data_IF_224997413868
#
_entry.id   IF_224997413868
#
_cell.length_a   1.000
_cell.length_b   1.000
_cell.length_c   1.000
_cell.angle_alpha   90.00
_cell.angle_beta   90.00
_cell.angle_gamma   90.00
#
_symmetry.space_group_name_H-M   'P 1'
#
loop_
_entity.id
_entity.type
_entity.pdbx_description
1 polymer ?
#
# COMPACT_ATOMS: atom_id res chain seq x y z
N UNK A 1 -20.51 0.54 10.97
CA UNK A 1 -20.68 0.73 9.30
C UNK A 1 -18.75 1.25 9.29
N UNK A 2 -18.32 2.14 9.86
CA UNK A 2 -16.96 2.66 9.41
C UNK A 2 -16.08 1.35 9.82
N UNK A 3 -16.39 0.29 10.53
CA UNK A 3 -15.19 -1.01 10.23
C UNK A 3 -15.24 -1.74 9.52
N UNK A 4 -16.57 -2.05 8.96
CA UNK A 4 -16.88 -2.50 7.93
C UNK A 4 -16.07 -1.90 6.34
N UNK A 5 -16.12 -0.42 6.23
CA UNK A 5 -15.73 0.04 5.40
C UNK A 5 -14.23 -0.22 5.16
N UNK A 6 -13.66 -0.13 6.45
CA UNK A 6 -12.09 0.00 6.52
C UNK A 6 -11.85 -1.73 6.55
N UNK A 7 -12.37 -2.69 6.57
CA UNK A 7 -12.14 -3.71 6.31
C UNK A 7 -12.10 -4.02 4.58
N UNK A 8 -13.02 -3.52 3.98
CA UNK A 8 -13.78 -3.52 2.41
C UNK A 8 -12.38 -2.77 1.77
N UNK A 9 -11.92 -1.94 2.38
CA UNK A 9 -10.92 -1.25 1.70
C UNK A 9 -8.95 -2.05 1.88
N UNK A 10 -9.25 -2.91 3.38
CA UNK A 10 -8.15 -3.42 3.57
C UNK A 10 -8.05 -4.59 2.37
N UNK A 11 -9.45 -4.81 2.23
CA UNK A 11 -9.81 -6.22 1.22
C UNK A 11 -9.15 -6.08 -0.15
N UNK A 12 -9.80 -4.94 -0.85
CA UNK A 12 -9.61 -4.32 -1.84
C UNK A 12 -8.10 -3.85 -2.55
N UNK A 13 -7.22 -3.39 -1.16
CA UNK A 13 -6.18 -2.88 -1.14
C UNK A 13 -4.83 -4.01 -1.24
N UNK A 14 -5.85 -5.79 -0.63
CA UNK A 14 -4.96 -6.81 -0.97
C UNK A 14 -4.78 -7.57 -2.02
N UNK A 15 -5.75 -7.49 -2.61
CA UNK A 15 -6.10 -7.83 -4.35
C UNK A 15 -5.45 -6.93 -5.04
N UNK A 16 -5.59 -5.72 -4.76
CA UNK A 16 -4.48 -4.96 -5.71
C UNK A 16 -3.06 -4.55 -5.73
N UNK A 17 -2.82 -5.12 -4.28
CA UNK A 17 -1.46 -5.54 -4.43
C UNK A 17 -0.86 -6.72 -4.95
N UNK A 18 -1.44 -8.15 -4.98
CA UNK A 18 -1.32 -8.76 -5.06
C UNK A 18 -1.15 -9.04 -6.89
N UNK A 19 -1.96 -8.06 -7.64
CA UNK A 19 -2.09 -7.79 -8.98
C UNK A 19 -0.69 -6.74 -9.32
N UNK A 20 -0.94 -5.90 -8.96
CA UNK A 20 0.25 -4.93 -9.23
C UNK A 20 2.28 -5.36 -8.70
N UNK A 21 1.43 -5.88 -7.87
CA UNK A 21 3.10 -6.99 -7.20
C UNK A 21 3.37 -7.93 -8.11
N UNK A 22 2.15 -8.52 -8.65
CA UNK A 22 2.41 -9.72 -9.69
C UNK A 22 2.92 -9.44 -10.73
N UNK A 23 2.21 -8.09 -11.65
CA UNK A 23 2.29 -7.97 -13.14
C UNK A 23 3.95 -7.36 -12.89
N UNK A 24 4.15 -6.34 -11.97
CA UNK A 24 5.36 -5.42 -11.79
C UNK A 24 6.96 -6.40 -11.22
N UNK A 25 6.80 -7.56 -10.63
CA UNK A 25 7.90 -8.25 -10.20
C UNK A 25 7.95 -9.59 -10.44
N UNK A 26 7.01 -10.55 -10.53
CA UNK A 26 6.82 -11.82 -10.90
C UNK A 26 6.70 -11.86 -12.42
N UNK A 27 5.60 -11.71 -12.87
CA UNK A 27 5.53 -11.64 -14.35
C UNK A 27 6.47 -11.56 -14.89
N UNK A 28 7.34 -10.31 -15.50
CA UNK A 28 8.56 -10.37 -15.75
C UNK A 28 9.92 -11.85 -15.74
N UNK A 29 9.92 -12.06 -15.01
CA UNK A 29 10.39 -13.57 -14.83
C UNK A 29 10.26 -14.26 -15.86
N UNK A 30 9.06 -14.12 -16.18
CA UNK A 30 8.32 -15.42 -17.47
C UNK A 30 8.07 -14.72 -18.67
N UNK A 31 8.12 -13.42 -18.16
CA UNK A 31 7.61 -12.74 -20.32
C UNK A 31 8.27 -12.01 -19.64
N UNK A 32 9.84 -11.98 -21.33
CA UNK A 32 10.43 -10.87 -22.09
C UNK A 32 10.08 -9.43 -22.03
N UNK A 33 8.66 -9.62 -22.34
CA UNK A 33 8.23 -7.82 -23.16
C UNK A 33 7.16 -7.70 -22.43
N UNK A 34 6.92 -7.32 -21.23
CA UNK A 34 5.65 -7.01 -20.69
C UNK A 34 5.71 -5.39 -21.17
N UNK A 35 4.03 -5.06 -21.63
CA UNK A 35 4.19 -3.40 -21.70
C UNK A 35 4.12 -2.65 -21.00
N UNK A 36 4.87 -1.86 -20.75
CA UNK A 36 5.65 -1.21 -19.79
C UNK A 36 4.27 -0.03 -19.22
N UNK A 37 3.80 -0.05 -18.01
CA UNK A 37 2.54 0.54 -17.34
C UNK A 37 2.87 1.66 -16.33
N UNK A 38 3.24 2.59 -17.07
CA UNK A 38 4.13 3.44 -16.22
C UNK A 38 3.27 4.00 -14.81
N UNK A 39 2.02 3.78 -14.35
CA UNK A 39 1.64 4.08 -13.07
C UNK A 39 1.82 2.53 -11.85
N UNK A 40 2.26 1.65 -12.81
CA UNK A 40 2.30 0.22 -12.40
C UNK A 40 2.93 0.43 -10.56
N UNK A 41 4.07 1.58 -10.81
CA UNK A 41 4.90 1.56 -8.97
C UNK A 41 4.49 2.23 -8.33
N UNK A 42 3.74 3.50 -8.67
CA UNK A 42 3.08 4.34 -7.87
C UNK A 42 2.09 3.68 -6.98
N UNK A 43 0.82 2.72 -7.97
CA UNK A 43 -0.20 2.64 -7.10
C UNK A 43 0.18 1.16 -6.67
N UNK A 44 1.32 0.07 -7.01
CA UNK A 44 1.68 -0.55 -5.94
C UNK A 44 2.31 -0.01 -4.55
N UNK A 45 2.90 1.31 -4.74
CA UNK A 45 3.50 1.87 -3.47
C UNK A 45 2.58 2.60 -2.93
N UNK A 46 0.96 2.98 -3.48
CA UNK A 46 0.41 3.81 -2.43
C UNK A 46 -0.97 2.15 -1.92
N UNK A 47 -1.15 1.40 -2.98
CA UNK A 47 -1.69 0.05 -2.19
C UNK A 47 -1.20 -0.32 -0.93
N UNK A 48 0.37 -0.41 -0.89
CA UNK A 48 1.29 -1.26 0.15
C UNK A 48 0.64 -0.07 1.33
N UNK A 49 1.21 0.89 1.30
CA UNK A 49 1.08 1.89 2.73
C UNK A 49 -0.24 1.85 3.17
N UNK A 50 -1.18 1.68 2.20
CA UNK A 50 -3.00 2.15 2.27
C UNK A 50 -2.94 0.80 3.42
N UNK A 51 -2.59 -0.34 2.14
CA UNK A 51 -3.15 -1.88 3.01
C UNK A 51 -2.43 -1.79 4.56
N UNK A 52 -0.87 -1.47 4.57
CA UNK A 52 -0.36 -1.96 5.65
C UNK A 52 -1.10 -0.87 6.88
N UNK A 53 -0.73 0.22 6.56
CA UNK A 53 -1.36 1.22 7.45
C UNK A 53 -2.75 0.96 8.10
N UNK A 54 -3.87 -0.21 7.57
CA UNK A 54 -5.22 -0.65 7.98
C UNK A 54 -4.84 -1.73 8.46
N UNK A 55 -3.80 -2.97 8.13
CA UNK A 55 -3.50 -3.97 8.88
C UNK A 55 -2.78 -3.67 10.17
N UNK A 56 -2.09 -2.87 10.31
CA UNK A 56 -1.33 -2.28 12.02
C UNK A 56 -2.60 -2.11 12.25
N UNK A 57 -3.54 -0.68 12.05
CA UNK A 57 -4.97 -0.18 12.95
C UNK A 57 -6.00 -2.04 13.59
N UNK A 58 -5.65 -2.61 12.45
CA UNK A 58 -7.09 -3.97 12.92
C UNK A 58 -5.97 -4.67 13.92
N UNK A 59 -5.16 -4.58 13.35
CA UNK A 59 -3.65 -5.51 14.57
C UNK A 59 -3.84 -4.60 15.92
N UNK A 60 -3.35 -3.34 16.48
CA UNK A 60 -3.30 -2.64 17.03
C UNK A 60 -4.24 -2.81 17.92
N UNK A 61 -5.72 -2.42 17.29
CA UNK A 61 -7.02 -2.74 17.96
C UNK A 61 -7.39 -4.38 18.64
N UNK A 62 -6.84 -4.89 17.76
CA UNK A 62 -7.41 -6.29 18.04
C UNK A 62 -6.13 -6.90 19.56
N UNK A 63 -5.00 -6.07 19.40
CA UNK A 63 -4.10 -6.46 21.00
C UNK A 63 -3.86 -5.60 21.36
N UNK A 64 -4.87 -4.35 21.60
CA UNK A 64 -5.21 -3.44 22.57
C UNK A 64 -3.61 -2.54 22.84
N UNK A 65 -2.74 -2.57 21.55
CA UNK A 65 -1.62 -1.83 21.90
C UNK A 65 -1.75 -0.36 21.73
N UNK A 66 -0.85 0.73 21.91
CA UNK A 66 -0.68 2.09 22.00
C UNK A 66 -1.09 2.86 21.13
N UNK A 67 -2.09 3.23 20.61
CA UNK A 67 -2.72 3.00 19.22
C UNK A 67 -2.33 4.57 18.30
N UNK A 68 -1.68 5.91 19.44
CA UNK A 68 -1.72 6.83 18.88
C UNK A 68 -0.34 7.07 18.44
N UNK A 69 0.75 6.67 19.02
CA UNK A 69 1.91 6.75 18.78
C UNK A 69 2.41 5.88 17.25
N UNK A 70 1.95 4.51 17.29
CA UNK A 70 2.00 4.20 16.05
C UNK A 70 1.16 4.70 14.71
N UNK A 71 -0.06 4.98 15.10
CA UNK A 71 -0.54 5.63 13.59
C UNK A 71 0.16 7.03 13.36
N UNK A 72 0.73 7.82 13.93
CA UNK A 72 1.46 8.61 13.59
C UNK A 72 2.95 8.79 13.34
N UNK A 73 3.43 7.32 13.70
CA UNK A 73 5.10 7.21 12.89
C UNK A 73 4.71 6.48 11.44
N UNK A 74 3.13 5.47 11.53
CA UNK A 74 2.96 4.82 10.08
C UNK A 74 2.44 6.32 9.13
N UNK A 75 2.08 7.50 9.83
CA UNK A 75 1.34 8.96 8.74
C UNK A 75 2.50 9.35 8.41
N UNK A 76 3.70 9.08 8.91
CA UNK A 76 5.04 10.21 8.62
C UNK A 76 5.33 9.50 8.05
N UNK A 77 5.84 8.05 7.83
CA UNK A 77 6.38 7.35 7.25
C UNK A 77 5.56 7.24 5.69
N UNK A 78 4.19 6.98 5.98
CA UNK A 78 3.18 7.31 4.47
C UNK A 78 3.35 8.66 3.68
N UNK A 79 3.30 9.46 4.35
CA UNK A 79 3.70 11.20 4.02
C UNK A 79 4.77 11.25 3.18
N UNK A 80 6.04 11.22 4.17
CA UNK A 80 7.51 10.45 3.44
C UNK A 80 7.29 10.14 1.62
N UNK A 81 6.54 8.69 1.90
CA UNK A 81 6.62 7.72 0.65
C UNK A 81 6.44 8.34 -0.29
N UNK A 82 5.11 9.21 -0.16
CA UNK A 82 3.87 10.05 -0.95
C UNK A 82 4.85 10.94 -1.51
N UNK A 83 5.67 12.06 -0.30
CA UNK A 83 6.37 12.60 -1.36
C UNK A 83 7.68 12.81 -1.99
N UNK A 84 8.84 11.42 -2.05
CA UNK A 84 9.71 10.86 -2.64
C UNK A 84 9.02 10.42 -3.56
N UNK A 85 7.44 9.43 -3.52
CA UNK A 85 7.05 9.32 -5.14
C UNK A 85 7.05 10.83 -5.68
N UNK A 86 6.30 11.58 -5.47
CA UNK A 86 6.43 13.10 -6.00
C UNK A 86 7.49 13.21 -6.80
N UNK A 87 8.24 13.61 -5.78
CA UNK A 87 9.34 14.18 -6.37
C UNK A 87 10.63 13.35 -7.30
N UNK A 88 10.14 11.50 -7.30
CA UNK A 88 11.08 10.76 -8.29
C UNK A 88 10.17 10.49 -9.89
N UNK A 89 8.76 10.82 -9.60
CA UNK A 89 8.18 10.74 -11.34
C UNK A 89 7.60 11.90 -11.60
N UNK A 90 7.38 13.47 -11.07
CA UNK A 90 7.11 14.54 -11.36
C UNK A 90 8.36 15.66 -11.63
N UNK A 91 9.41 15.56 -11.12
CA UNK A 91 10.44 15.88 -11.25
C UNK A 91 11.46 15.52 -11.61
#
# INVERSE_FOLDING_TARGET
MKDRLFSSIQYATGWLLILTFGYGFVLPLFVNQLPTVPLIFPVLVLTFFTHAMLGVRSTTRRYRLWRNWLDWVFLAVWGIACAVFISVFYF
#
